data_IF_592989744947
#
_entry.id   IF_592989744947
#
_cell.length_a   1.000
_cell.length_b   1.000
_cell.length_c   1.000
_cell.angle_alpha   90.00
_cell.angle_beta   90.00
_cell.angle_gamma   90.00
#
_symmetry.space_group_name_H-M   'P 1'
#
loop_
_entity.id
_entity.type
_entity.pdbx_description
1 polymer ?
#
# COMPACT_ATOMS: atom_id res chain seq x y z
N UNK A 1 -8.23 -2.80 5.69
CA UNK A 1 -7.25 -2.61 5.06
C UNK A 1 -6.63 -1.17 5.40
N UNK A 2 -5.65 -1.01 4.95
CA UNK A 2 -4.80 0.20 4.75
C UNK A 2 -4.03 0.30 3.46
N UNK A 3 -3.96 1.46 2.76
CA UNK A 3 -3.78 1.72 1.42
C UNK A 3 -2.64 2.46 1.47
N UNK A 4 -1.88 2.56 0.52
CA UNK A 4 -1.24 3.84 0.20
C UNK A 4 -1.67 4.05 -0.93
N UNK A 5 -2.17 5.48 -1.19
CA UNK A 5 -2.87 6.12 -1.40
C UNK A 5 -2.61 7.74 -1.69
N UNK A 6 -1.36 7.98 -1.21
CA UNK A 6 -1.16 9.37 -1.02
C UNK A 6 0.19 10.17 -0.93
N UNK A 7 1.02 8.85 -1.36
CA UNK A 7 2.29 9.41 -1.56
C UNK A 7 2.58 9.72 -3.36
N UNK A 8 3.90 9.93 -3.72
CA UNK A 8 4.50 9.89 -4.89
C UNK A 8 4.21 9.36 -6.04
N UNK A 9 3.54 7.78 -5.63
CA UNK A 9 3.10 7.33 -6.66
C UNK A 9 1.51 7.52 -7.63
N UNK A 10 1.18 8.15 -6.34
CA UNK A 10 -0.08 8.88 -7.30
C UNK A 10 -0.01 10.61 -8.01
N UNK A 11 1.36 10.90 -7.87
CA UNK A 11 1.78 11.79 -8.74
C UNK A 11 2.45 11.12 -10.40
N UNK A 12 3.49 10.14 -9.82
CA UNK A 12 3.44 9.60 -10.96
C UNK A 12 2.78 8.65 -11.95
N UNK A 13 1.60 8.40 -11.59
CA UNK A 13 0.88 7.53 -12.39
C UNK A 13 -0.04 8.92 -13.03
N UNK A 14 -0.20 10.53 -12.28
CA UNK A 14 -1.61 11.51 -12.83
C UNK A 14 -0.32 12.08 -13.89
N UNK A 15 1.04 11.94 -14.13
CA UNK A 15 1.95 12.79 -15.13
C UNK A 15 2.18 11.46 -15.87
N UNK A 16 2.59 10.38 -15.78
CA UNK A 16 2.14 9.27 -17.02
C UNK A 16 0.73 9.30 -17.65
N UNK A 17 -0.27 9.63 -16.97
CA UNK A 17 -2.12 9.55 -17.40
C UNK A 17 -1.43 10.82 -18.56
N UNK A 18 -0.91 12.49 -18.03
CA UNK A 18 -0.56 12.98 -18.44
C UNK A 18 -0.07 12.70 -20.26
N UNK A 19 0.72 12.49 -20.49
CA UNK A 19 1.99 11.99 -21.16
C UNK A 19 1.46 10.96 -22.32
N UNK A 20 0.36 10.09 -21.65
CA UNK A 20 -0.47 9.25 -22.92
C UNK A 20 -1.97 9.80 -23.08
N UNK A 21 -2.59 10.85 -22.37
CA UNK A 21 -3.90 11.10 -22.73
C UNK A 21 -3.63 12.67 -22.28
N UNK A 22 -2.93 13.44 -22.83
CA UNK A 22 -2.69 14.78 -22.94
C UNK A 22 -4.17 15.59 -22.74
N UNK A 23 -5.37 15.42 -23.92
CA UNK A 23 -6.45 16.21 -24.28
C UNK A 23 -7.53 16.16 -23.21
N UNK A 24 -7.91 14.99 -22.11
CA UNK A 24 -7.88 14.66 -21.10
C UNK A 24 -8.58 16.17 -20.33
N UNK A 25 -9.61 16.78 -19.71
CA UNK A 25 -9.95 17.46 -19.07
C UNK A 25 -9.28 17.84 -17.91
N UNK A 26 -8.73 17.52 -17.36
CA UNK A 26 -7.84 17.12 -15.71
C UNK A 26 -6.48 18.08 -16.38
N UNK A 27 -6.36 17.96 -17.37
CA UNK A 27 -4.69 18.55 -17.94
C UNK A 27 -5.20 20.19 -18.74
N UNK A 28 -6.48 20.31 -18.55
CA UNK A 28 -6.55 21.87 -18.92
C UNK A 28 -6.52 22.44 -17.66
N UNK A 29 -5.95 23.55 -18.06
CA UNK A 29 -5.61 24.34 -16.61
C UNK A 29 -7.01 25.51 -16.72
N UNK A 30 -7.01 25.84 -18.07
CA UNK A 30 -8.63 26.70 -18.46
C UNK A 30 -10.01 25.82 -18.15
N UNK A 31 -10.26 24.52 -17.74
CA UNK A 31 -11.37 23.99 -17.73
C UNK A 31 -12.05 24.06 -16.39
N UNK A 32 -13.17 24.56 -16.42
CA UNK A 32 -14.14 24.77 -15.51
C UNK A 32 -15.39 24.15 -15.09
N UNK A 33 -15.08 22.86 -16.07
CA UNK A 33 -16.40 22.04 -16.22
C UNK A 33 -16.88 20.96 -14.85
N UNK A 34 -17.72 20.25 -14.84
CA UNK A 34 -17.66 19.07 -13.81
C UNK A 34 -16.59 17.80 -14.79
N UNK A 35 -15.98 17.11 -13.54
CA UNK A 35 -14.88 16.44 -14.36
C UNK A 35 -16.15 14.85 -13.98
N UNK A 36 -15.76 14.22 -15.69
CA UNK A 36 -16.27 13.29 -16.15
C UNK A 36 -15.96 12.07 -14.96
N UNK A 37 -17.43 11.30 -14.51
CA UNK A 37 -17.88 10.31 -13.36
C UNK A 37 -16.92 8.88 -13.91
N UNK A 38 -16.87 8.77 -15.14
CA UNK A 38 -16.22 7.27 -15.61
C UNK A 38 -14.56 7.78 -15.61
N UNK A 39 -13.91 6.84 -15.04
CA UNK A 39 -12.39 6.65 -14.79
C UNK A 39 -11.90 7.06 -16.44
N UNK A 40 -11.04 7.34 -16.65
CA UNK A 40 -10.38 7.64 -18.17
C UNK A 40 -9.55 6.56 -18.69
N UNK A 41 -9.62 5.64 -17.64
CA UNK A 41 -8.50 4.36 -17.59
C UNK A 41 -9.03 3.21 -16.75
N UNK A 42 -8.45 1.83 -17.75
CA UNK A 42 -8.95 0.61 -16.94
C UNK A 42 -7.87 0.26 -16.03
N UNK A 43 -8.61 -0.75 -15.47
CA UNK A 43 -7.56 -1.47 -14.40
C UNK A 43 -5.98 -1.83 -15.06
N UNK A 44 -6.31 -2.61 -16.26
CA UNK A 44 -5.27 -3.29 -17.21
C UNK A 44 -3.88 -1.85 -17.51
N UNK A 45 -4.85 -0.99 -18.03
CA UNK A 45 -3.79 0.49 -18.08
C UNK A 45 -3.44 0.76 -16.93
N UNK A 46 -3.94 0.91 -15.84
CA UNK A 46 -3.07 1.28 -14.38
C UNK A 46 -2.08 0.65 -13.87
N UNK A 47 -2.18 -0.77 -14.22
CA UNK A 47 -1.16 -1.39 -14.05
C UNK A 47 0.24 -1.42 -14.99
N UNK A 48 -0.26 -0.78 -15.94
CA UNK A 48 0.69 -0.77 -17.32
C UNK A 48 1.26 0.49 -16.48
N UNK A 49 0.53 2.17 -16.45
CA UNK A 49 0.94 3.10 -15.84
C UNK A 49 2.00 3.12 -15.12
N UNK A 50 1.68 2.66 -13.65
CA UNK A 50 2.59 2.76 -12.73
C UNK A 50 3.90 1.61 -12.90
N UNK A 51 3.63 1.10 -13.35
CA UNK A 51 5.67 0.65 -14.07
C UNK A 51 6.25 1.56 -14.42
N UNK A 52 5.99 1.46 -15.78
CA UNK A 52 6.17 2.85 -16.41
C UNK A 52 6.69 4.21 -16.10
N UNK A 53 5.71 4.55 -15.69
CA UNK A 53 6.10 6.19 -14.70
C UNK A 53 7.28 6.01 -13.76
N UNK A 54 7.46 4.61 -12.72
CA UNK A 54 8.37 4.09 -12.16
C UNK A 54 9.49 4.18 -12.23
N UNK A 55 9.84 3.64 -13.76
CA UNK A 55 11.01 3.48 -14.27
C UNK A 55 11.35 4.94 -15.14
N UNK A 56 10.27 5.53 -15.69
CA UNK A 56 10.72 7.10 -16.39
C UNK A 56 11.08 7.73 -14.88
N UNK A 57 10.72 7.88 -14.35
CA UNK A 57 11.22 8.80 -12.77
C UNK A 57 12.78 8.74 -12.50
N UNK A 58 13.13 7.22 -12.79
CA UNK A 58 14.77 6.96 -12.71
C UNK A 58 15.81 7.47 -13.24
N UNK A 59 15.39 7.89 -14.81
CA UNK A 59 15.83 8.24 -16.10
C UNK A 59 15.72 9.92 -16.63
N UNK A 60 14.61 10.56 -16.02
CA UNK A 60 13.77 11.64 -16.39
C UNK A 60 13.64 12.64 -14.92
N UNK A 61 14.67 13.60 -14.69
CA UNK A 61 14.51 14.19 -13.71
C UNK A 61 13.41 15.45 -14.07
N UNK A 62 13.40 15.82 -15.01
CA UNK A 62 12.02 16.71 -15.33
C UNK A 62 10.76 15.63 -15.50
N UNK A 63 10.82 14.76 -15.41
CA UNK A 63 9.13 13.94 -15.44
C UNK A 63 9.18 13.34 -13.82
N UNK A 64 10.05 13.56 -12.97
CA UNK A 64 10.46 13.29 -11.54
C UNK A 64 9.86 14.80 -10.85
N UNK A 65 10.31 15.82 -11.40
CA UNK A 65 9.90 16.75 -11.06
C UNK A 65 8.28 16.97 -10.86
N UNK A 66 7.95 16.93 -12.40
CA UNK A 66 6.48 17.37 -12.57
C UNK A 66 5.42 16.20 -11.51
N UNK A 67 6.02 14.70 -11.71
CA UNK A 67 5.13 14.22 -10.05
C UNK A 67 5.31 14.12 -9.36
N UNK A 68 6.22 14.64 -8.53
CA UNK A 68 6.51 15.51 -7.26
C UNK A 68 5.72 16.86 -6.89
N UNK A 69 5.59 17.47 -7.94
CA UNK A 69 4.77 19.01 -8.25
C UNK A 69 2.89 18.24 -8.28
N UNK A 70 2.93 17.00 -9.26
CA UNK A 70 1.32 17.02 -9.18
C UNK A 70 1.06 16.13 -8.11
N UNK A 71 1.86 15.65 -6.76
CA UNK A 71 1.88 14.75 -5.75
C UNK A 71 1.27 15.90 -4.66
N UNK A 72 1.84 16.92 -4.65
CA UNK A 72 1.67 18.47 -4.18
C UNK A 72 0.40 19.11 -4.16
N UNK A 73 0.37 19.44 -5.22
CA UNK A 73 -1.25 19.45 -6.16
C UNK A 73 -1.78 18.58 -5.60
N UNK A 74 -2.21 17.47 -5.66
CA UNK A 74 -3.11 16.36 -4.80
C UNK A 74 -3.39 17.00 -3.42
N UNK A 75 -1.88 16.57 -2.71
CA UNK A 75 -1.90 17.28 -1.34
C UNK A 75 -2.56 18.23 -1.25
N UNK A 76 -2.59 19.62 -1.62
CA UNK A 76 -3.40 20.17 -1.11
C UNK A 76 -4.60 20.85 -1.73
N UNK A 77 -5.14 19.62 -2.25
CA UNK A 77 -6.38 19.61 -2.74
C UNK A 77 -6.99 20.45 -3.99
N UNK A 78 -6.23 20.19 -5.01
CA UNK A 78 -5.74 20.50 -6.63
C UNK A 78 -7.31 19.88 -6.76
N UNK A 79 -8.64 20.49 -7.68
CA UNK A 79 -9.69 19.82 -8.21
C UNK A 79 -9.31 18.13 -9.44
N UNK A 80 -8.55 19.12 -10.17
CA UNK A 80 -8.14 17.90 -11.19
C UNK A 80 -7.17 16.83 -10.99
N UNK A 81 -6.37 16.45 -9.88
CA UNK A 81 -5.52 15.85 -9.09
C UNK A 81 -6.61 14.81 -8.27
N UNK A 82 -7.29 15.76 -8.01
CA UNK A 82 -8.44 15.06 -6.78
C UNK A 82 -9.26 13.53 -7.79
N UNK A 83 -9.98 14.60 -8.53
CA UNK A 83 -10.67 13.66 -9.65
C UNK A 83 -10.08 12.33 -10.65
N UNK A 84 -8.66 12.76 -10.33
CA UNK A 84 -8.45 11.50 -10.69
C UNK A 84 -7.94 10.48 -9.80
N UNK A 85 -7.46 11.14 -8.84
CA UNK A 85 -7.11 10.24 -7.80
C UNK A 85 -8.74 9.40 -7.59
N UNK A 86 -9.60 9.80 -7.34
CA UNK A 86 -10.61 9.21 -7.17
C UNK A 86 -11.06 8.66 -8.07
N UNK A 87 -10.41 8.51 -9.22
CA UNK A 87 -10.72 7.83 -10.65
C UNK A 87 -9.52 6.20 -10.23
N UNK A 88 -7.86 6.51 -9.75
CA UNK A 88 -7.40 5.39 -9.37
C UNK A 88 -8.08 4.99 -8.15
N UNK A 89 -8.43 5.35 -7.21
CA UNK A 89 -8.64 4.57 -5.88
C UNK A 89 -10.02 3.61 -6.20
N UNK A 90 -11.18 4.32 -7.15
CA UNK A 90 -11.97 3.44 -7.35
C UNK A 90 -11.80 2.10 -7.96
N UNK A 91 -11.18 2.22 -8.76
CA UNK A 91 -10.47 1.16 -10.18
C UNK A 91 -9.53 0.18 -9.17
N UNK A 92 -9.10 0.33 -8.05
CA UNK A 92 -7.78 -0.05 -7.23
C UNK A 92 -9.16 -0.55 -6.32
N UNK A 93 -9.07 0.05 -5.67
CA UNK A 93 -10.40 -0.80 -4.55
C UNK A 93 -11.25 -1.74 -5.15
N UNK A 94 -11.67 -1.65 -6.74
CA UNK A 94 -12.54 -2.38 -6.77
C UNK A 94 -11.74 -3.86 -7.20
N UNK A 95 -11.01 -4.07 -8.23
CA UNK A 95 -9.67 -5.50 -8.36
C UNK A 95 -9.33 -5.41 -7.01
N UNK A 96 -8.92 -4.91 -5.79
CA UNK A 96 -8.48 -5.25 -4.81
C UNK A 96 -9.67 -5.95 -4.29
N UNK A 97 -10.90 -5.59 -4.38
CA UNK A 97 -11.70 -6.11 -3.68
C UNK A 97 -12.03 -7.48 -3.99
N UNK A 98 -12.34 -7.56 -5.35
CA UNK A 98 -12.29 -8.86 -6.25
C UNK A 98 -11.48 -10.16 -5.94
N UNK A 99 -10.25 -9.75 -5.52
CA UNK A 99 -9.27 -10.52 -5.28
C UNK A 99 -9.40 -10.91 -3.91
N UNK A 100 -9.63 -10.05 -2.99
CA UNK A 100 -10.12 -10.57 -1.33
C UNK A 100 -11.30 -10.94 -1.68
N UNK A 101 -12.17 -11.06 -1.76
CA UNK A 101 -13.46 -11.61 -1.68
C UNK A 101 -13.26 -13.22 -2.85
N UNK A 102 -12.62 -13.06 -3.80
CA UNK A 102 -11.64 -14.69 -4.53
C UNK A 102 -11.40 -15.22 -3.17
N UNK A 103 -10.57 -14.74 -2.11
CA UNK A 103 -9.41 -15.27 -1.14
C UNK A 103 -10.42 -15.84 0.27
N UNK A 104 -11.82 -15.20 0.63
CA UNK A 104 -12.97 -15.36 0.76
C UNK A 104 -12.14 -14.37 2.28
N UNK A 105 -11.76 -12.94 1.95
CA UNK A 105 -11.10 -12.29 2.97
C UNK A 105 -12.07 -10.89 3.23
N UNK A 106 -12.25 -10.38 4.18
CA UNK A 106 -13.07 -8.88 4.48
C UNK A 106 -12.28 -8.46 5.69
N UNK A 107 -13.02 -7.41 5.03
CA UNK A 107 -12.25 -6.14 5.74
C UNK A 107 -13.48 -4.98 6.38
N UNK A 108 -13.34 -5.10 8.02
CA UNK A 108 -14.40 -3.83 8.50
C UNK A 108 -13.98 -2.46 7.57
N UNK A 109 -13.09 -2.00 7.73
CA UNK A 109 -12.59 -0.95 7.22
C UNK A 109 -11.48 -0.65 5.77
N UNK A 110 -11.88 0.08 5.19
CA UNK A 110 -11.27 0.96 4.02
C UNK A 110 -11.12 1.65 4.31
N UNK A 111 -9.42 1.89 4.71
CA UNK A 111 -8.67 3.30 4.62
C UNK A 111 -7.56 3.36 3.80
N UNK A 112 -7.01 4.44 3.65
CA UNK A 112 -5.54 4.79 3.61
C UNK A 112 -5.23 5.81 4.01
N UNK A 113 -3.54 6.44 3.63
CA UNK A 113 -2.67 7.29 3.65
C UNK A 113 -3.49 8.73 3.84
N UNK A 114 -4.45 9.15 2.89
CA UNK A 114 -5.12 10.07 2.81
C UNK A 114 -5.65 10.30 3.80
N UNK A 115 -6.53 9.31 3.95
CA UNK A 115 -7.44 9.97 5.42
C UNK A 115 -6.80 10.23 7.16
N UNK A 116 -5.31 9.98 7.07
CA UNK A 116 -4.68 10.54 7.89
C UNK A 116 -4.23 11.86 8.00
N UNK A 117 -3.89 12.29 6.89
CA UNK A 117 -3.61 14.29 6.28
C UNK A 117 -4.07 14.83 7.46
N UNK A 118 -5.35 15.08 7.50
CA UNK A 118 -5.66 15.95 8.44
C UNK A 118 -4.87 16.07 9.33
N UNK A 119 -4.58 14.68 10.09
CA UNK A 119 -4.26 14.72 11.50
C UNK A 119 -2.35 15.32 11.55
N UNK A 120 -1.79 15.51 10.34
CA UNK A 120 -0.65 15.49 10.48
C UNK A 120 -0.10 16.89 10.89
N UNK A 121 -0.16 17.79 10.55
CA UNK A 121 -0.03 19.45 11.16
C UNK A 121 0.03 19.65 12.86
N UNK A 122 -1.31 19.44 13.03
CA UNK A 122 -0.97 19.40 14.60
C UNK A 122 0.06 18.49 15.07
N UNK A 123 0.07 17.06 14.73
CA UNK A 123 0.42 15.57 15.18
C UNK A 123 2.04 16.62 15.49
N UNK A 124 2.57 16.77 14.16
CA UNK A 124 3.87 17.42 13.93
C UNK A 124 4.03 18.58 15.02
N UNK A 125 3.19 19.44 15.31
CA UNK A 125 3.32 20.39 16.06
C UNK A 125 3.58 20.46 17.19
N UNK A 126 2.27 19.50 18.00
CA UNK A 126 2.70 19.16 19.25
C UNK A 126 3.88 18.52 19.79
N UNK A 127 4.66 17.43 18.64
CA UNK A 127 6.58 17.11 19.15
C UNK A 127 7.12 18.19 18.66
N UNK A 128 7.13 19.15 18.52
CA UNK A 128 7.92 20.45 18.08
C UNK A 128 7.79 21.12 19.89
N UNK A 129 6.45 21.71 20.10
CA UNK A 129 5.94 22.08 21.12
C UNK A 129 6.53 21.34 21.99
N UNK A 130 6.69 20.33 22.67
CA UNK A 130 6.98 19.27 23.39
C UNK A 130 8.53 18.98 23.80
N UNK A 131 9.01 19.81 22.56
CA UNK A 131 10.92 19.10 22.80
C UNK A 131 11.45 18.13 22.43
N UNK A 132 9.91 16.64 21.69
CA UNK A 132 10.41 15.70 21.33
C UNK A 132 11.15 15.98 19.83
N UNK A 133 10.72 16.43 19.08
CA UNK A 133 10.94 16.85 17.68
C UNK A 133 11.88 17.86 17.50
N UNK A 134 12.81 17.49 16.98
CA UNK A 134 13.55 18.54 16.98
C UNK A 134 14.37 18.53 15.08
N UNK A 135 15.12 19.38 15.01
CA UNK A 135 15.55 20.03 13.30
C UNK A 135 17.13 19.76 13.58
N UNK A 136 17.51 18.59 12.67
CA UNK A 136 18.68 17.97 11.83
C UNK A 136 18.73 17.91 10.38
N UNK A 137 19.81 18.38 10.13
CA UNK A 137 19.81 18.58 8.57
C UNK A 137 19.05 19.01 8.28
N UNK A 138 17.85 19.83 8.17
CA UNK A 138 16.96 20.88 7.87
C UNK A 138 15.40 19.57 7.53
N UNK A 139 15.86 18.64 8.35
CA UNK A 139 15.16 17.37 8.61
C UNK A 139 14.27 17.55 9.95
N UNK A 140 12.88 17.51 10.42
CA UNK A 140 12.19 17.33 11.62
C UNK A 140 12.68 15.71 11.51
N UNK A 141 13.13 15.84 12.71
CA UNK A 141 13.05 14.19 13.50
C UNK A 141 12.71 13.83 14.65
N UNK A 142 12.70 12.36 15.37
CA UNK A 142 12.61 11.85 16.57
C UNK A 142 13.35 10.73 16.85
N UNK A 143 14.35 11.19 18.41
CA UNK A 143 14.63 10.18 18.52
C UNK A 143 14.26 9.13 18.99
N UNK A 144 14.98 7.82 18.65
CA UNK A 144 14.06 6.71 19.33
C UNK A 144 15.07 5.06 19.72
N UNK A 145 16.32 5.88 19.70
CA UNK A 145 17.10 5.29 21.04
C UNK A 145 16.44 4.87 22.60
N UNK A 146 16.89 3.69 22.55
CA UNK A 146 16.62 2.85 24.18
C UNK A 146 17.46 2.48 24.65
N UNK A 147 17.72 2.40 26.09
CA UNK A 147 18.60 1.48 26.65
C UNK A 147 19.12 0.13 26.27
N UNK A 148 17.74 -0.45 25.72
CA UNK A 148 18.02 -1.77 25.55
C UNK A 148 18.62 -1.89 24.13
N UNK A 149 18.99 -1.14 23.24
CA UNK A 149 19.20 -1.23 21.82
C UNK A 149 20.68 -1.67 22.04
N UNK A 150 20.80 -2.83 21.01
CA UNK A 150 22.39 -3.25 20.97
C UNK A 150 23.36 -2.77 19.47
N UNK A 151 22.45 -2.15 18.69
CA UNK A 151 22.93 -1.50 17.94
C UNK A 151 22.01 -0.04 18.06
N UNK A 152 23.29 1.39 17.12
CA UNK A 152 22.48 2.90 17.26
C UNK A 152 21.25 2.67 16.31
N UNK A 153 20.59 3.01 16.24
CA UNK A 153 19.01 3.65 15.90
C UNK A 153 19.31 4.59 15.00
N UNK A 154 18.81 4.57 13.86
CA UNK A 154 18.80 6.42 12.86
C UNK A 154 17.36 6.60 13.31
N UNK A 155 17.35 8.01 13.57
CA UNK A 155 16.09 8.83 13.86
C UNK A 155 14.87 8.97 13.08
N UNK A 156 13.67 8.54 13.76
CA UNK A 156 12.44 8.73 12.80
C UNK A 156 11.93 10.15 11.97
N UNK A 157 12.80 10.48 10.43
CA UNK A 157 11.95 11.44 10.04
C UNK A 157 10.80 11.76 10.14
N UNK A 158 10.02 12.91 10.86
CA UNK A 158 8.62 13.27 10.44
C UNK A 158 8.35 14.13 9.61
N UNK A 159 9.12 15.11 9.29
CA UNK A 159 9.05 15.88 7.98
C UNK A 159 10.35 15.88 7.63
N UNK A 160 10.50 15.95 6.38
CA UNK A 160 12.07 16.46 5.42
C UNK A 160 12.15 18.01 5.45
N UNK A 161 13.32 18.28 4.69
CA UNK A 161 13.87 19.26 4.81
C UNK A 161 12.65 20.07 3.58
N UNK A 162 12.21 19.74 2.58
CA UNK A 162 11.34 20.28 2.07
C UNK A 162 9.81 20.22 2.14
N UNK A 163 9.74 20.39 3.44
CA UNK A 163 8.39 19.93 4.04
C UNK A 163 7.33 18.90 3.91
N UNK A 164 7.71 18.04 3.27
CA UNK A 164 6.94 16.88 3.08
C UNK A 164 6.93 16.06 3.73
N UNK A 165 5.28 15.03 4.01
CA UNK A 165 5.40 14.33 5.01
C UNK A 165 5.96 13.03 4.25
N UNK A 166 6.07 11.78 5.38
CA UNK A 166 6.87 10.78 4.78
C UNK A 166 5.89 9.25 5.65
N UNK A 167 5.93 8.42 4.97
CA UNK A 167 5.32 6.97 5.60
C UNK A 167 5.47 7.12 6.82
N UNK A 168 6.79 7.17 7.94
CA UNK A 168 6.32 7.38 8.89
C UNK A 168 5.29 8.14 9.45
N UNK A 169 5.51 9.89 9.06
CA UNK A 169 4.35 10.72 9.00
C UNK A 169 2.77 10.07 8.60
N UNK A 170 2.44 9.50 7.89
CA UNK A 170 1.51 8.90 7.65
C UNK A 170 0.87 7.71 8.68
N UNK A 171 1.83 7.35 9.22
CA UNK A 171 1.34 5.95 9.96
C UNK A 171 1.40 6.66 11.20
N UNK A 172 2.51 7.53 12.25
CA UNK A 172 1.79 8.18 13.11
C UNK A 172 0.33 8.70 13.32
N UNK A 173 0.06 9.62 12.00
CA UNK A 173 -1.27 10.31 11.72
C UNK A 173 -1.89 9.25 11.71
N UNK A 174 -2.21 8.23 10.90
CA UNK A 174 -2.86 7.08 10.88
C UNK A 174 -3.21 6.77 12.41
N UNK A 175 -1.94 6.53 13.80
CA UNK A 175 -2.34 6.40 15.20
C UNK A 175 -2.87 6.98 15.46
N UNK A 176 -2.54 8.58 15.27
CA UNK A 176 -3.43 9.67 16.25
C UNK A 176 -5.46 9.01 15.52
N UNK A 177 -5.61 8.92 14.24
CA UNK A 177 -6.83 9.17 13.87
C UNK A 177 -7.59 7.68 14.44
N UNK A 178 -6.88 6.46 14.74
CA UNK A 178 -7.10 5.12 15.12
C UNK A 178 -7.52 5.17 16.68
N UNK A 179 -6.55 5.95 17.64
CA UNK A 179 -6.80 6.38 18.75
C UNK A 179 -8.31 7.07 19.01
N UNK A 180 -8.30 8.61 18.63
CA UNK A 180 -9.91 9.22 18.23
C UNK A 180 -11.00 8.14 17.76
N UNK A 181 -11.22 7.31 17.25
CA UNK A 181 -11.67 6.87 16.97
C UNK A 181 -12.13 5.90 17.45
N UNK A 182 -11.50 4.89 17.78
CA UNK A 182 -11.71 3.20 18.34
C UNK A 182 -10.88 3.15 19.33
N UNK A 183 -10.35 3.78 20.00
CA UNK A 183 -9.45 3.39 21.21
C UNK A 183 -8.65 2.07 21.46
N UNK A 184 -8.13 1.62 20.78
CA UNK A 184 -7.60 0.19 20.48
C UNK A 184 -7.00 -0.16 21.79
N UNK A 185 -7.45 -1.63 22.17
CA UNK A 185 -5.94 -2.25 23.33
C UNK A 185 -4.73 -2.72 22.67
N UNK A 186 -4.55 -2.92 21.71
CA UNK A 186 -3.88 -3.63 20.83
C UNK A 186 -3.65 -3.17 19.12
N UNK A 187 -2.38 -3.46 18.46
CA UNK A 187 -2.24 -2.92 17.67
C UNK A 187 -1.34 -3.79 16.68
N UNK A 188 -1.97 -4.97 15.67
CA UNK A 188 -1.08 -5.69 15.03
C UNK A 188 -0.76 -5.17 13.67
N UNK A 189 0.64 -4.74 13.20
CA UNK A 189 0.89 -4.63 11.92
C UNK A 189 1.26 -5.90 11.17
N UNK A 190 0.44 -5.72 9.97
CA UNK A 190 0.79 -7.18 9.36
C UNK A 190 1.70 -6.79 8.11
N UNK A 191 2.86 -6.92 7.53
CA UNK A 191 3.77 -5.84 6.44
C UNK A 191 4.92 -6.99 6.31
N UNK A 192 5.87 -6.59 5.08
CA UNK A 192 6.37 -7.44 4.86
C UNK A 192 7.66 -7.21 5.89
N UNK A 193 8.75 -8.56 5.73
CA UNK A 193 9.74 -8.24 7.16
C UNK A 193 10.57 -7.02 6.76
N UNK A 194 10.83 -6.49 5.57
CA UNK A 194 12.03 -5.38 5.33
C UNK A 194 11.43 -4.20 6.27
N UNK A 195 10.07 -4.08 6.43
CA UNK A 195 9.64 -2.69 7.17
C UNK A 195 9.82 -2.73 8.58
N UNK A 196 10.80 -3.88 9.23
CA UNK A 196 10.62 -4.10 10.58
C UNK A 196 11.30 -2.49 11.29
N UNK A 197 12.33 -2.40 10.56
CA UNK A 197 12.94 -0.92 11.24
C UNK A 197 11.70 0.24 11.50
N UNK A 198 11.32 0.42 10.42
CA UNK A 198 10.15 1.52 9.90
C UNK A 198 9.34 1.53 10.85
N UNK A 199 8.64 -0.19 11.06
CA UNK A 199 7.76 -0.07 12.20
C UNK A 199 8.25 0.35 13.48
N UNK A 200 9.34 -0.27 14.24
CA UNK A 200 9.93 0.10 15.46
C UNK A 200 10.01 1.54 15.36
N UNK A 201 10.66 2.16 14.50
CA UNK A 201 10.51 3.88 14.63
C UNK A 201 9.33 4.35 14.74
N UNK A 202 8.53 3.82 13.92
CA UNK A 202 6.72 4.57 14.23
C UNK A 202 5.98 4.19 15.89
N UNK A 203 6.42 2.65 16.18
CA UNK A 203 5.62 2.84 17.15
C UNK A 203 6.51 3.37 18.35
N UNK A 204 8.00 3.00 18.65
CA UNK A 204 8.77 4.13 19.78
C UNK A 204 7.99 5.22 19.36
N UNK A 205 8.35 6.45 18.36
CA UNK A 205 7.68 7.53 18.35
C UNK A 205 6.48 7.68 19.04
N UNK A 206 5.37 7.05 18.30
CA UNK A 206 3.67 7.18 19.05
C UNK A 206 3.86 7.07 20.39
N UNK A 207 4.44 6.14 21.18
CA UNK A 207 4.36 5.75 22.46
C UNK A 207 5.16 7.45 23.20
N UNK A 208 6.17 7.65 22.91
CA UNK A 208 7.53 8.71 23.56
C UNK A 208 6.00 10.18 22.90
N UNK A 209 5.85 9.73 21.98
CA UNK A 209 4.73 11.33 21.92
C UNK A 209 3.50 11.27 22.50
N UNK A 210 3.32 10.22 23.23
CA UNK A 210 1.42 10.01 24.05
C UNK A 210 0.64 9.87 22.93
N UNK A 211 0.87 9.22 21.52
CA UNK A 211 0.06 8.77 20.66
C UNK A 211 -0.90 7.77 21.09
N UNK A 212 -0.40 6.50 21.77
CA UNK A 212 -0.91 5.74 21.94
C UNK A 212 -0.67 5.96 23.75
N UNK A 213 -1.07 4.99 24.57
CA UNK A 213 -1.34 4.31 25.64
C UNK A 213 0.44 4.01 25.78
N UNK A 214 1.77 4.17 26.81
CA UNK A 214 2.76 4.03 27.13
C UNK A 214 2.76 2.42 27.30
N UNK A 215 1.92 1.66 27.57
CA UNK A 215 1.58 0.74 27.69
C UNK A 215 0.74 -0.09 27.12
N UNK A 216 0.39 0.44 25.02
CA UNK A 216 -0.26 -0.64 24.51
C UNK A 216 0.66 -0.97 23.93
N UNK A 217 -0.47 -2.37 23.47
CA UNK A 217 0.36 -3.57 22.81
C UNK A 217 0.43 -3.24 21.74
N UNK A 218 1.95 -2.90 21.12
CA UNK A 218 1.90 -2.60 19.59
C UNK A 218 2.84 -4.20 19.09
N UNK A 219 2.05 -4.38 18.22
CA UNK A 219 2.83 -6.07 17.34
C UNK A 219 2.92 -5.48 15.63
N UNK A 220 4.27 -6.40 14.99
CA UNK A 220 5.01 -6.48 14.03
C UNK A 220 5.35 -7.72 13.65
N UNK A 221 3.90 -7.84 12.97
CA UNK A 221 4.16 -9.67 12.19
C UNK A 221 4.70 -8.86 10.69
N UNK A 222 5.93 -9.26 10.74
CA UNK A 222 6.34 -9.21 9.61
C UNK A 222 6.68 -10.68 8.59
N UNK A 223 5.93 -10.79 7.02
CA UNK A 223 5.62 -11.86 6.27
C UNK A 223 7.00 -11.93 5.18
N UNK A 224 7.67 -13.23 4.87
CA UNK A 224 8.34 -12.87 3.77
C UNK A 224 7.84 -13.21 2.33
N UNK A 225 8.70 -13.46 1.23
CA UNK A 225 8.16 -13.27 0.15
C UNK A 225 8.09 -14.69 -0.73
N UNK A 226 6.57 -15.18 -0.89
CA UNK A 226 6.15 -16.11 -2.10
C UNK A 226 6.91 -16.02 -3.16
N UNK A 227 7.88 -17.30 -3.35
CA UNK A 227 8.94 -17.52 -4.35
C UNK A 227 8.11 -18.69 -5.38
N UNK A 228 9.10 -18.23 -6.67
CA UNK A 228 8.82 -19.74 -7.70
C UNK A 228 10.27 -20.29 -7.60
N UNK A 229 9.65 -21.23 -8.50
CA UNK A 229 11.01 -22.37 -8.18
C UNK A 229 12.58 -22.27 -8.30
N UNK A 230 12.22 -20.90 -9.53
CA UNK A 230 13.75 -20.08 -9.53
C UNK A 230 14.50 -19.29 -7.96
N UNK A 231 13.49 -19.11 -7.10
CA UNK A 231 13.99 -18.40 -5.75
C UNK A 231 13.40 -16.94 -6.02
N UNK A 232 12.99 -16.79 -6.88
CA UNK A 232 12.45 -14.96 -7.02
C UNK A 232 11.04 -15.42 -7.34
N UNK A 233 10.36 -13.87 -6.86
CA UNK A 233 9.04 -13.20 -6.73
C UNK A 233 8.26 -13.55 -7.86
N UNK A 234 7.20 -14.67 -7.87
CA UNK A 234 6.26 -15.19 -9.02
C UNK A 234 6.69 -14.06 -9.98
N UNK A 235 6.79 -14.74 -10.93
CA UNK A 235 6.64 -14.47 -12.55
C UNK A 235 5.90 -15.04 -13.43
N UNK A 236 4.94 -14.29 -14.50
CA UNK A 236 4.70 -15.01 -15.47
C UNK A 236 5.43 -15.84 -16.52
N UNK A 237 4.76 -16.38 -17.69
CA UNK A 237 5.92 -17.17 -18.61
C UNK A 237 6.51 -15.90 -19.54
N UNK A 238 5.74 -14.67 -19.66
CA UNK A 238 6.35 -12.88 -19.70
C UNK A 238 7.14 -12.75 -19.59
N UNK A 239 7.75 -12.54 -18.05
CA UNK A 239 8.72 -12.28 -17.49
C UNK A 239 7.59 -11.22 -16.55
N UNK A 240 6.75 -10.97 -16.57
CA UNK A 240 6.30 -9.89 -15.77
C UNK A 240 5.98 -10.21 -14.01
N UNK A 241 5.15 -9.98 -13.17
CA UNK A 241 5.12 -10.20 -11.66
C UNK A 241 3.80 -10.94 -11.86
N UNK A 242 3.28 -12.69 -11.80
CA UNK A 242 2.13 -12.92 -11.78
C UNK A 242 0.82 -12.43 -10.71
N UNK A 243 -0.03 -12.01 -11.44
CA UNK A 243 -0.98 -11.21 -10.91
C UNK A 243 -1.73 -12.55 -9.82
N UNK A 244 -1.98 -12.14 -8.40
CA UNK A 244 -2.95 -13.35 -7.87
C UNK A 244 -4.17 -13.97 -8.06
N UNK A 245 -4.88 -13.07 -9.24
CA UNK A 245 -6.01 -13.28 -10.26
C UNK A 245 -5.67 -14.90 -10.62
N UNK A 246 -4.33 -14.76 -11.60
CA UNK A 246 -3.87 -16.44 -12.41
C UNK A 246 -3.61 -16.61 -11.25
N UNK A 247 -3.09 -16.80 -10.51
CA UNK A 247 -2.35 -17.85 -9.64
C UNK A 247 -3.47 -18.55 -9.02
N UNK A 248 -5.00 -17.93 -8.46
CA UNK A 248 -5.95 -18.30 -8.30
C UNK A 248 -6.81 -19.14 -9.49
N UNK A 249 -6.49 -18.95 -10.23
CA UNK A 249 -7.08 -19.43 -11.39
C UNK A 249 -6.30 -20.31 -12.24
N UNK A 250 -5.66 -20.70 -12.11
CA UNK A 250 -3.96 -21.77 -12.46
C UNK A 250 -4.09 -23.20 -11.09
N UNK A 251 -4.04 -22.94 -10.35
CA UNK A 251 -4.69 -23.65 -8.90
C UNK A 251 -6.23 -24.32 -9.15
N UNK A 252 -7.13 -23.24 -9.35
CA UNK A 252 -8.79 -23.87 -10.00
C UNK A 252 -8.75 -24.56 -10.95
N UNK A 253 -7.72 -24.62 -11.94
CA UNK A 253 -7.75 -25.07 -13.33
C UNK A 253 -7.37 -26.81 -12.68
N UNK A 254 -6.09 -26.63 -12.21
CA UNK A 254 -5.28 -27.88 -12.30
C UNK A 254 -6.13 -28.83 -11.47
N UNK A 255 -6.92 -27.94 -9.87
CA UNK A 255 -7.73 -28.87 -9.44
C UNK A 255 -9.03 -29.55 -10.12
N UNK A 256 -9.65 -28.45 -11.02
CA UNK A 256 -10.70 -29.02 -12.16
C UNK A 256 -10.24 -30.10 -12.57
N UNK A 257 -8.81 -30.28 -13.55
CA UNK A 257 -8.46 -31.10 -13.84
C UNK A 257 -8.44 -32.24 -13.29
N UNK A 258 -7.80 -31.76 -12.12
CA UNK A 258 -7.46 -33.49 -11.51
C UNK A 258 -9.13 -34.64 -10.85
N UNK A 259 -10.47 -33.46 -10.14
CA UNK A 259 -11.46 -34.12 -10.00
C UNK A 259 -12.03 -34.07 -11.20
N UNK A 260 -12.05 -33.99 -12.64
CA UNK A 260 -13.11 -34.83 -13.66
C UNK A 260 -11.67 -35.70 -14.30
N UNK A 261 -10.56 -35.82 -14.19
CA UNK A 261 -9.90 -37.21 -14.97
C UNK A 261 -10.69 -38.21 -14.61
N UNK A 262 -10.98 -38.62 -13.50
CA UNK A 262 -11.11 -39.80 -12.69
C UNK A 262 -12.76 -40.15 -12.13
N UNK A 263 -13.43 -38.93 -12.32
CA UNK A 263 -14.90 -39.22 -12.04
C UNK A 263 -15.46 -38.19 -12.85
N UNK A 264 -17.14 -39.13 -12.90
CA UNK A 264 -18.21 -38.69 -13.47
C UNK A 264 -19.01 -37.79 -12.55
N UNK A 265 -18.57 -36.23 -12.85
CA UNK A 265 -19.04 -35.28 -12.31
C UNK A 265 -20.08 -34.42 -12.76
N UNK A 266 -20.93 -33.57 -12.72
CA UNK A 266 -22.22 -33.06 -13.11
C UNK A 266 -20.17 -31.47 -12.97
N UNK A 267 -20.57 -30.55 -13.84
CA UNK A 267 -19.67 -29.45 -14.77
C UNK A 267 -19.62 -28.45 -13.57
N UNK A 268 -20.91 -28.06 -13.54
CA UNK A 268 -20.85 -26.88 -12.44
C UNK A 268 -20.55 -27.40 -10.87
N UNK A 269 -20.90 -28.24 -10.50
CA UNK A 269 -20.25 -29.25 -9.15
C UNK A 269 -18.74 -29.17 -9.20
N UNK A 270 -18.54 -29.89 -9.76
CA UNK A 270 -16.65 -29.85 -10.82
C UNK A 270 -16.32 -28.99 -10.62
N UNK A 271 -16.82 -27.47 -10.61
CA UNK A 271 -16.00 -26.23 -10.74
C UNK A 271 -16.36 -25.93 -9.34
N UNK A 272 -17.49 -25.96 -8.58
CA UNK A 272 -17.57 -25.12 -7.22
C UNK A 272 -16.54 -25.97 -6.70
N UNK A 273 -16.28 -27.08 -6.58
CA UNK A 273 -15.38 -27.83 -6.00
C UNK A 273 -14.10 -27.54 -6.17
N UNK A 274 -13.37 -27.13 -7.50
CA UNK A 274 -12.25 -26.96 -7.83
C UNK A 274 -11.84 -25.49 -7.20
N UNK A 275 -13.16 -24.63 -7.09
CA UNK A 275 -12.94 -23.37 -6.34
C UNK A 275 -12.69 -23.90 -4.88
N UNK A 276 -13.45 -24.44 -4.09
CA UNK A 276 -13.28 -24.37 -2.72
C UNK A 276 -11.87 -24.94 -2.55
N UNK A 277 -11.62 -26.15 -3.02
CA UNK A 277 -10.05 -26.99 -3.05
C UNK A 277 -9.27 -26.29 -3.20
N UNK A 278 -8.99 -25.48 -4.25
CA UNK A 278 -8.27 -24.34 -5.15
C UNK A 278 -7.70 -23.73 -4.15
N UNK A 279 -8.88 -23.03 -3.73
CA UNK A 279 -8.55 -21.99 -2.67
C UNK A 279 -7.87 -22.68 -1.28
N UNK A 280 -8.71 -23.46 -1.05
CA UNK A 280 -7.98 -24.83 0.32
C UNK A 280 -6.37 -24.79 0.28
N UNK A 281 -6.01 -25.08 -0.98
CA UNK A 281 -4.99 -25.76 -1.41
C UNK A 281 -3.57 -24.15 -0.97
N UNK A 282 -4.16 -23.04 -1.60
CA UNK A 282 -4.01 -21.93 -1.97
C UNK A 282 -3.46 -21.55 -0.56
N UNK A 283 -4.40 -21.42 0.62
CA UNK A 283 -4.38 -20.86 2.18
C UNK A 283 -3.65 -22.02 3.01
N UNK A 284 -3.90 -23.25 2.73
CA UNK A 284 -2.55 -24.52 3.08
C UNK A 284 -1.30 -24.00 2.94
N UNK A 285 -0.95 -23.99 1.45
CA UNK A 285 0.24 -23.95 1.02
C UNK A 285 0.93 -22.25 1.66
N UNK A 286 0.22 -21.45 1.64
CA UNK A 286 1.15 -20.24 2.43
C UNK A 286 1.24 -20.40 3.85
N UNK A 287 0.10 -20.74 4.32
CA UNK A 287 -0.29 -20.88 5.97
C UNK A 287 0.43 -21.54 6.78
N UNK A 288 1.05 -22.92 6.20
CA UNK A 288 1.73 -24.09 6.49
C UNK A 288 3.41 -23.43 6.93
N UNK A 289 3.77 -22.12 6.06
CA UNK A 289 5.51 -22.15 6.20
C UNK A 289 5.82 -21.29 7.35
N UNK A 290 6.89 -20.91 7.57
CA UNK A 290 6.65 -19.61 8.60
C UNK A 290 6.83 -18.41 8.12
N UNK A 291 5.35 -17.66 8.75
CA UNK A 291 5.33 -16.32 8.27
C UNK A 291 6.32 -15.33 7.67
N UNK A 292 7.05 -15.45 8.49
CA UNK A 292 8.96 -14.32 8.62
C UNK A 292 9.99 -15.60 7.05
N UNK A 293 9.34 -15.98 6.70
CA UNK A 293 10.27 -16.64 5.78
C UNK A 293 9.98 -16.57 4.56
N UNK A 294 10.44 -16.58 3.44
CA UNK A 294 10.57 -16.50 2.03
C UNK A 294 10.75 -18.20 1.84
N UNK A 295 9.98 -18.37 0.67
CA UNK A 295 9.55 -19.94 0.79
C UNK A 295 9.29 -19.97 -0.69
N UNK A 296 9.39 -21.26 -1.28
CA UNK A 296 9.29 -21.55 -2.74
C UNK A 296 7.55 -22.06 -2.53
N UNK A 297 6.86 -21.84 -3.50
CA UNK A 297 5.36 -22.34 -3.52
C UNK A 297 5.12 -22.78 -4.77
N UNK A 298 4.70 -24.28 -4.93
CA UNK A 298 4.83 -25.43 -6.00
C UNK A 298 3.80 -25.73 -6.39
#
# INVERSE_FOLDING_TARGET
VHLGDWGLQMGLIIEELRDRKPELPYFDENYTGEYPAEPPFTISELEEIYPTASAKSKDDEAFLARAHEATLKLQSGDKACTAIWHHIMNVSKADLKKNYDNLNVHFDLWKGESDAQPYIPDMIQSMIDSGLAYESQGATVVDIQEDTDTKELPPCIIRKSDGAALYATSDLATLVEREKMYHPDSYIYLADKRQELHFTQVFRVAKKAGIVKPDADMTFLGFGTMNGNDGKPFKTRSGGVMRLENLIADIQDAVYGKITENRTMDQAEARDTARIVGLAALKYGDLSNQASKDYVFD
#
